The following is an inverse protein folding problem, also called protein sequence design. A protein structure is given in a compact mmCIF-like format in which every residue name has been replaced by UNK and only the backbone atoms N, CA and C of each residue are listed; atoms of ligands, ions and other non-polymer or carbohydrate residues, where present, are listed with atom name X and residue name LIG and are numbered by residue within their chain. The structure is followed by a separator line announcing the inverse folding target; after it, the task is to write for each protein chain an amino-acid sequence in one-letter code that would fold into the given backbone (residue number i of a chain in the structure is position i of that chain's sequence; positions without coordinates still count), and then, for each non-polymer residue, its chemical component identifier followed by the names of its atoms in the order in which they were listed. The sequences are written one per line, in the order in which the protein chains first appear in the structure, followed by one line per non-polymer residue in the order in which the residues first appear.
data_IF_615808665572
#
_entry.id   IF_615808665572
#
_cell.length_a   1.000
_cell.length_b   1.000
_cell.length_c   1.000
_cell.angle_alpha   90.00
_cell.angle_beta   90.00
_cell.angle_gamma   90.00
#
_symmetry.space_group_name_H-M   'P 1'
#
loop_
_entity.id
_entity.type
_entity.pdbx_description
1 polymer ?
#
# COMPACT_ATOMS: atom_id res chain seq x y z
N UNK A 1 23.30 -27.16 17.32
CA UNK A 1 23.99 -25.74 16.72
C UNK A 1 23.50 -25.35 15.80
N UNK A 2 24.42 -25.76 14.45
CA UNK A 2 24.61 -25.02 13.25
C UNK A 2 23.90 -26.06 12.02
N UNK A 3 23.59 -26.91 12.29
CA UNK A 3 22.33 -27.33 11.62
C UNK A 3 21.06 -27.18 11.84
N UNK A 4 20.39 -27.22 13.12
CA UNK A 4 19.46 -26.59 13.84
C UNK A 4 19.60 -25.01 13.44
N UNK A 5 20.30 -24.02 13.35
CA UNK A 5 19.99 -22.97 12.34
C UNK A 5 19.98 -22.92 10.87
N UNK A 6 20.70 -23.66 10.14
CA UNK A 6 20.37 -23.93 8.91
C UNK A 6 18.80 -24.53 8.52
N UNK A 7 18.57 -25.59 9.07
CA UNK A 7 17.01 -25.64 8.58
C UNK A 7 16.15 -24.47 9.42
N UNK A 8 16.08 -23.58 10.03
CA UNK A 8 15.47 -23.04 10.65
C UNK A 8 15.65 -21.76 9.72
N UNK A 9 16.73 -21.06 9.02
CA UNK A 9 16.93 -20.40 8.17
C UNK A 9 16.33 -20.69 6.64
N UNK A 10 16.19 -22.24 6.37
CA UNK A 10 15.60 -22.54 4.84
C UNK A 10 13.79 -22.29 5.53
N UNK A 11 13.09 -22.15 6.46
CA UNK A 11 12.46 -23.01 7.02
C UNK A 11 11.62 -21.01 7.03
N UNK A 12 12.72 -20.07 7.17
CA UNK A 12 12.31 -18.66 7.37
C UNK A 12 11.91 -17.71 5.71
N UNK A 13 13.21 -18.50 5.12
CA UNK A 13 13.42 -18.20 3.51
C UNK A 13 12.52 -18.64 2.84
N UNK A 14 11.60 -19.67 3.22
CA UNK A 14 10.38 -20.77 2.32
C UNK A 14 9.16 -19.81 2.86
N UNK A 15 8.81 -19.07 4.29
CA UNK A 15 7.78 -18.79 4.79
C UNK A 15 7.73 -17.02 4.45
N UNK A 16 9.02 -16.59 4.10
CA UNK A 16 9.05 -14.81 3.49
C UNK A 16 8.65 -14.94 2.57
N UNK A 17 9.33 -16.11 1.65
CA UNK A 17 9.05 -16.00 0.00
C UNK A 17 7.42 -16.37 0.04
N UNK A 18 6.96 -17.04 0.56
CA UNK A 18 5.50 -17.31 0.37
C UNK A 18 4.73 -16.14 0.85
N UNK A 19 4.91 -16.04 1.98
CA UNK A 19 4.08 -13.87 2.48
C UNK A 19 4.67 -13.32 1.35
N UNK A 20 5.38 -13.08 0.92
CA UNK A 20 6.18 -11.68 -0.23
C UNK A 20 5.10 -11.96 -1.41
N UNK A 21 4.83 -13.33 -1.78
CA UNK A 21 4.36 -13.77 -3.41
C UNK A 21 3.14 -13.43 -3.44
N UNK A 22 2.30 -13.89 -1.40
CA UNK A 22 0.82 -13.21 -1.15
C UNK A 22 0.74 -12.23 -1.64
N UNK A 23 1.25 -11.37 -0.82
CA UNK A 23 1.45 -9.66 -0.42
C UNK A 23 1.26 -9.26 -1.55
N UNK A 24 2.15 -9.62 -2.76
CA UNK A 24 2.24 -8.87 -4.46
C UNK A 24 1.02 -9.62 -5.21
N UNK A 25 0.35 -10.92 -5.07
CA UNK A 25 -0.67 -10.95 -5.84
C UNK A 25 -1.90 -10.23 -4.95
N UNK A 26 -2.05 -10.24 -3.51
CA UNK A 26 -3.08 -9.56 -3.15
C UNK A 26 -2.80 -7.84 -3.28
N UNK A 27 -2.07 -7.31 -3.78
CA UNK A 27 -2.03 -5.95 -4.13
C UNK A 27 -1.48 -4.94 -2.46
N UNK A 28 -0.82 -5.98 -1.24
CA UNK A 28 -1.60 -5.70 0.14
C UNK A 28 0.29 -4.86 0.31
N UNK A 29 0.78 -4.11 -0.73
CA UNK A 29 1.96 -3.57 -0.94
C UNK A 29 1.63 -1.73 -0.40
N UNK A 30 2.03 -1.24 0.58
CA UNK A 30 1.52 0.48 0.37
C UNK A 30 2.55 0.90 -0.91
N UNK A 31 3.40 0.57 -1.28
CA UNK A 31 4.40 1.11 -2.53
C UNK A 31 4.31 -0.22 -3.89
N UNK A 32 3.53 0.53 -4.86
CA UNK A 32 3.64 -0.68 -6.11
C UNK A 32 4.97 -0.89 -6.29
N UNK A 33 4.92 -2.48 -7.08
CA UNK A 33 6.08 -2.72 -7.40
C UNK A 33 6.45 -2.59 -9.30
N UNK A 34 5.57 -2.37 -9.67
CA UNK A 34 5.64 -1.93 -10.99
C UNK A 34 7.17 -0.38 -11.40
N UNK A 35 7.74 -1.31 -11.69
CA UNK A 35 9.02 -0.26 -12.14
C UNK A 35 8.70 1.20 -12.86
N UNK A 36 7.73 0.94 -13.55
CA UNK A 36 7.40 2.19 -14.62
C UNK A 36 6.37 3.00 -14.32
N UNK A 37 5.48 2.95 -12.94
CA UNK A 37 4.69 4.09 -12.28
C UNK A 37 4.36 3.22 -10.91
N UNK A 38 6.50 4.01 -10.21
CA UNK A 38 6.03 3.69 -9.04
C UNK A 38 4.81 4.53 -8.03
N UNK A 39 4.30 4.07 -7.52
CA UNK A 39 3.62 5.10 -6.31
C UNK A 39 3.35 4.28 -5.10
N UNK A 40 3.88 5.21 -3.96
CA UNK A 40 3.31 5.29 -2.64
C UNK A 40 2.47 5.75 -1.88
N UNK A 41 1.38 4.97 -1.19
CA UNK A 41 0.18 5.70 -0.65
C UNK A 41 0.39 5.27 1.00
N UNK A 42 0.39 6.30 1.83
CA UNK A 42 0.28 6.28 3.49
C UNK A 42 -1.02 6.85 3.50
N UNK A 43 -1.61 6.09 4.47
CA UNK A 43 -2.76 6.74 5.50
C UNK A 43 -2.40 7.12 7.22
N UNK A 44 -3.22 7.86 7.36
CA UNK A 44 -2.75 8.24 9.17
C UNK A 44 -4.69 8.45 9.52
N UNK A 45 -4.88 7.82 10.47
CA UNK A 45 -6.14 8.46 11.26
C UNK A 45 -5.98 9.64 12.45
N UNK A 46 -6.76 10.34 12.44
CA UNK A 46 -7.31 11.72 12.96
C UNK A 46 -8.71 11.95 13.85
N UNK A 47 -8.43 11.94 15.23
CA UNK A 47 -8.97 11.64 15.74
C UNK A 47 -9.59 10.54 16.53
N UNK A 48 -10.15 10.45 17.38
CA UNK A 48 -10.35 9.19 19.03
C UNK A 48 -11.42 9.10 18.93
N UNK A 49 -12.64 9.51 18.22
CA UNK A 49 -14.08 9.91 18.24
C UNK A 49 -14.64 8.63 17.28
N UNK A 50 -16.20 7.99 17.05
CA UNK A 50 -16.91 7.13 16.49
C UNK A 50 -16.52 7.77 14.55
N UNK A 51 -16.48 9.19 14.75
CA UNK A 51 -15.79 10.14 13.63
C UNK A 51 -14.37 10.97 13.30
N UNK A 52 -13.81 9.83 12.80
CA UNK A 52 -12.44 10.20 12.58
C UNK A 52 -12.14 10.67 11.34
N UNK A 53 -10.91 11.34 10.75
CA UNK A 53 -10.39 11.74 9.59
C UNK A 53 -9.74 10.76 9.00
N UNK A 54 -9.57 10.22 7.77
CA UNK A 54 -8.42 9.79 7.56
C UNK A 54 -7.98 10.35 6.37
N UNK A 55 -6.45 10.95 7.01
CA UNK A 55 -5.23 11.40 6.12
C UNK A 55 -4.23 10.51 5.25
N UNK A 56 -4.85 10.46 3.85
CA UNK A 56 -3.95 10.07 3.16
C UNK A 56 -3.06 10.99 2.21
N UNK A 57 -1.52 10.37 1.89
CA UNK A 57 -0.68 10.93 1.04
C UNK A 57 -0.50 9.69 0.33
N UNK A 58 -0.33 10.38 -1.43
CA UNK A 58 -0.09 9.66 -2.29
C UNK A 58 1.24 10.36 -3.19
N UNK A 59 2.35 10.26 -3.11
CA UNK A 59 3.69 10.03 -3.72
C UNK A 59 3.70 9.26 -5.05
N UNK A 60 4.29 10.33 -6.09
CA UNK A 60 4.64 9.83 -7.23
C UNK A 60 6.50 9.48 -7.05
N UNK A 61 6.84 8.18 -7.54
CA UNK A 61 8.21 7.45 -6.75
C UNK A 61 9.32 7.47 -7.89
N UNK A 62 8.34 7.57 -9.45
CA UNK A 62 9.22 7.62 -10.42
C UNK A 62 10.54 8.57 -10.86
N UNK A 63 11.43 7.61 -11.32
CA UNK A 63 12.52 8.65 -11.13
C UNK A 63 12.95 8.94 -12.86
N UNK A 64 11.95 9.04 -13.53
CA UNK A 64 12.27 9.66 -14.70
C UNK A 64 11.22 10.28 -15.48
N UNK A 65 10.54 11.72 -14.03
CA UNK A 65 9.67 12.65 -13.96
C UNK A 65 8.47 12.04 -14.71
N UNK A 66 8.11 11.14 -15.17
CA UNK A 66 7.07 10.57 -15.40
C UNK A 66 5.97 10.70 -14.68
N UNK A 67 4.76 11.40 -15.23
CA UNK A 67 3.52 11.92 -13.86
C UNK A 67 2.70 10.35 -14.02
N UNK A 68 2.11 9.71 -13.10
CA UNK A 68 1.55 9.01 -12.43
C UNK A 68 -0.41 9.29 -13.31
N UNK A 69 -1.12 8.83 -13.61
CA UNK A 69 -2.49 9.30 -14.47
C UNK A 69 -3.25 8.42 -13.84
N UNK A 70 -4.72 8.83 -14.88
CA UNK A 70 -6.11 7.56 -14.30
C UNK A 70 -5.58 7.28 -12.94
N UNK A 71 -5.61 7.35 -12.26
CA UNK A 71 -5.24 7.20 -10.48
C UNK A 71 -6.80 7.34 -9.54
N UNK A 72 -6.88 6.39 -8.72
CA UNK A 72 -8.09 6.22 -8.20
C UNK A 72 -8.36 5.73 -6.93
N UNK A 73 -8.76 6.43 -6.00
CA UNK A 73 -8.80 5.65 -4.41
C UNK A 73 -9.64 5.31 -4.55
N UNK A 74 -10.15 4.31 -3.96
CA UNK A 74 -11.49 2.99 -3.20
C UNK A 74 -11.18 2.74 -2.25
N UNK A 75 -11.91 3.13 -1.06
CA UNK A 75 -11.93 2.63 -0.01
C UNK A 75 -12.96 1.46 0.18
N UNK A 76 -12.36 0.58 0.89
CA UNK A 76 -13.03 -0.99 1.34
C UNK A 76 -13.20 -1.04 2.74
N UNK A 77 -14.48 -1.31 3.19
CA UNK A 77 -15.01 -1.39 4.61
C UNK A 77 -16.31 -2.21 4.97
N UNK A 78 -16.47 -2.62 6.37
CA UNK A 78 -17.56 -2.94 6.34
C UNK A 78 -18.73 -2.14 6.58
N UNK A 79 -19.47 -1.70 5.60
CA UNK A 79 -20.77 -1.33 5.75
C UNK A 79 -21.67 -1.31 7.20
N UNK A 80 -21.55 -1.91 8.08
CA UNK A 80 -22.22 -2.26 9.36
C UNK A 80 -21.47 -1.67 10.12
N UNK A 81 -20.32 -1.20 10.00
CA UNK A 81 -19.04 -0.70 11.43
C UNK A 81 -19.11 0.78 11.04
N UNK A 82 -18.69 1.05 9.59
CA UNK A 82 -18.58 2.53 9.13
C UNK A 82 -19.11 3.18 8.00
N UNK A 83 -19.41 3.92 8.00
CA UNK A 83 -19.71 5.23 6.81
C UNK A 83 -18.97 5.90 6.17
N UNK A 84 -18.84 6.07 4.90
CA UNK A 84 -17.62 6.73 4.28
C UNK A 84 -18.23 7.58 3.14
N UNK A 85 -18.14 8.99 3.44
CA UNK A 85 -18.96 10.04 2.55
C UNK A 85 -18.40 10.07 1.14
N UNK A 86 -17.42 9.41 1.05
CA UNK A 86 -17.04 10.02 -0.16
C UNK A 86 -16.25 8.30 -0.32
N UNK A 87 -16.31 7.46 -0.72
CA UNK A 87 -16.35 5.66 -1.14
C UNK A 87 -14.72 6.04 -2.13
N UNK A 88 -15.16 6.77 -3.24
CA UNK A 88 -14.51 6.84 -4.39
C UNK A 88 -13.54 8.27 -4.53
N UNK A 89 -12.59 8.14 -4.97
CA UNK A 89 -11.59 9.50 -5.29
C UNK A 89 -11.22 9.75 -6.26
N UNK A 90 -11.53 10.14 -7.35
CA UNK A 90 -10.36 10.40 -8.50
C UNK A 90 -9.62 10.95 -8.45
N UNK A 91 -7.87 10.70 -8.48
CA UNK A 91 -7.09 11.80 -8.24
C UNK A 91 -6.80 11.60 -9.15
N UNK A 92 -5.73 13.24 -9.41
CA UNK A 92 -5.54 14.14 -10.19
C UNK A 92 -4.19 13.47 -10.57
N UNK A 93 -3.62 14.55 -11.90
CA UNK A 93 -2.49 13.89 -12.30
C UNK A 93 -1.24 14.04 -11.11
N UNK A 94 -0.54 13.51 -10.92
CA UNK A 94 0.94 12.79 -9.85
C UNK A 94 2.03 13.42 -10.40
N UNK A 95 2.30 14.73 -10.47
CA UNK A 95 4.00 14.97 -10.34
C UNK A 95 4.67 14.34 -9.41
N UNK A 96 5.89 13.97 -9.92
CA UNK A 96 7.48 13.77 -8.51
C UNK A 96 7.46 15.42 -8.27
N UNK A 97 7.10 15.37 -7.04
CA UNK A 97 8.23 16.81 -6.07
C UNK A 97 9.32 16.99 -5.88
N UNK A 98 10.14 17.59 -6.14
CA UNK A 98 11.52 17.61 -6.10
C UNK A 98 12.13 17.38 -4.76
#
# INVERSE_FOLDING_TARGET
MHQTFHQDLLRLRLSTARSCVKALQSCSNPISGSSDEPVKISAHVLGLGPTFQIHLTLQNMSDNNRPSKDLAIVFHCDDKLYHIEKPYIQVGILYRLY
#
